data_IF_674029646228
#
_entry.id   IF_674029646228
#
_cell.length_a   1.000
_cell.length_b   1.000
_cell.length_c   1.000
_cell.angle_alpha   90.00
_cell.angle_beta   90.00
_cell.angle_gamma   90.00
#
_symmetry.space_group_name_H-M   'P 1'
#
loop_
_entity.id
_entity.type
_entity.pdbx_description
1 polymer ?
#
# COMPACT_ATOMS: atom_id res chain seq x y z
N UNK A 1 -0.91 -5.25 7.22
CA UNK A 1 -1.00 -3.99 7.06
C UNK A 1 -1.44 -3.84 5.50
N UNK A 2 -2.17 -2.97 5.33
CA UNK A 2 -2.50 -2.07 3.93
C UNK A 2 -3.96 -2.79 3.34
N UNK A 3 -5.33 -3.49 4.19
CA UNK A 3 -5.63 -4.01 3.64
C UNK A 3 -5.99 -4.61 2.48
N UNK A 4 -6.79 -4.19 1.41
CA UNK A 4 -6.44 -4.10 -0.02
C UNK A 4 -5.22 -3.84 -0.55
N UNK A 5 -4.77 -2.48 -0.18
CA UNK A 5 -3.83 -1.67 -0.78
C UNK A 5 -2.42 -2.52 -0.75
N UNK A 6 -2.17 -3.24 -2.10
CA UNK A 6 -0.62 -3.51 -2.58
C UNK A 6 0.21 -2.85 -1.49
N UNK A 7 0.61 -1.37 -1.73
CA UNK A 7 1.08 -0.25 -1.77
C UNK A 7 2.59 -0.46 -0.41
N UNK A 8 2.20 -0.85 0.65
CA UNK A 8 3.37 -0.88 1.79
C UNK A 8 3.98 -2.61 0.95
N UNK A 9 3.05 -3.86 0.53
CA UNK A 9 3.77 -4.84 0.04
C UNK A 9 4.64 -4.54 -0.92
N UNK A 10 4.70 -3.90 -1.93
CA UNK A 10 4.89 -3.88 -3.14
C UNK A 10 6.04 -3.24 -2.89
N UNK A 11 5.99 -1.85 -2.46
CA UNK A 11 6.99 -0.45 -2.06
C UNK A 11 8.05 -1.19 -1.28
N UNK A 12 7.43 -1.72 -0.04
CA UNK A 12 8.54 -2.43 0.94
C UNK A 12 9.12 -3.57 -0.16
N UNK A 13 8.44 -4.59 -0.14
CA UNK A 13 9.35 -5.44 -1.42
C UNK A 13 10.42 -5.25 -1.99
N UNK A 14 10.29 -4.34 -2.91
CA UNK A 14 11.26 -3.26 -3.71
C UNK A 14 12.18 -2.97 -2.56
N UNK A 15 12.14 -2.02 -2.07
CA UNK A 15 13.27 -1.57 -1.10
C UNK A 15 13.96 -2.69 -0.49
N UNK A 16 13.62 -3.98 0.26
CA UNK A 16 13.95 -5.17 0.72
C UNK A 16 15.06 -5.82 -0.21
N UNK A 17 14.44 -5.81 -1.72
CA UNK A 17 15.18 -6.76 -2.34
C UNK A 17 14.24 -8.12 -2.42
N UNK A 18 12.94 -7.92 -1.76
CA UNK A 18 12.21 -9.91 -2.14
C UNK A 18 12.09 -10.07 -3.41
N UNK A 19 12.08 -11.50 -3.14
CA UNK A 19 11.65 -12.09 -4.32
C UNK A 19 10.45 -12.33 -4.69
N UNK A 20 9.33 -12.43 -3.89
CA UNK A 20 8.20 -11.89 -4.31
C UNK A 20 7.38 -11.23 -3.23
N UNK A 21 6.60 -10.31 -4.04
CA UNK A 21 5.20 -9.48 -2.89
C UNK A 21 4.19 -9.92 -3.26
N UNK A 22 3.29 -10.33 -2.73
CA UNK A 22 1.86 -10.97 -3.24
C UNK A 22 0.61 -9.83 -3.10
N UNK A 23 0.07 -9.23 -4.22
CA UNK A 23 -1.25 -8.02 -3.47
C UNK A 23 -2.74 -8.09 -4.20
N UNK A 24 -3.09 -7.90 -3.75
CA UNK A 24 -4.86 -8.38 -3.96
C UNK A 24 -4.86 -7.85 -5.80
N UNK A 25 -4.40 -6.52 -5.80
CA UNK A 25 -4.36 -5.99 -7.09
C UNK A 25 -3.84 -7.01 -8.38
N UNK A 26 -2.80 -7.40 -7.92
CA UNK A 26 -2.23 -8.66 -8.98
C UNK A 26 -2.77 -9.94 -9.23
N UNK A 27 -3.70 -10.27 -9.09
CA UNK A 27 -3.93 -12.07 -8.95
C UNK A 27 -3.26 -12.60 -9.19
N UNK A 28 -3.37 -13.74 -8.02
CA UNK A 28 -2.31 -15.08 -8.57
C UNK A 28 -2.54 -16.05 -8.12
N UNK A 29 -2.43 -17.49 -8.81
CA UNK A 29 -3.37 -18.50 -8.75
C UNK A 29 -1.38 -19.57 -8.02
N UNK A 30 -2.16 -20.85 -7.89
CA UNK A 30 -1.09 -21.74 -7.55
C UNK A 30 0.00 -22.15 -8.28
N UNK A 31 0.06 -22.01 -9.51
CA UNK A 31 1.35 -22.13 -10.53
C UNK A 31 2.31 -20.88 -9.97
N UNK A 32 1.41 -19.85 -10.18
CA UNK A 32 2.55 -18.45 -9.92
C UNK A 32 3.49 -18.67 -8.39
N UNK A 33 2.61 -19.02 -7.49
CA UNK A 33 3.10 -19.17 -6.46
C UNK A 33 4.26 -20.90 -6.23
N UNK A 34 3.74 -21.70 -7.34
CA UNK A 34 4.77 -23.14 -7.18
C UNK A 34 6.22 -22.50 -8.45
N UNK A 35 5.80 -21.80 -9.28
CA UNK A 35 6.94 -21.16 -10.21
C UNK A 35 8.17 -20.15 -9.01
N UNK A 36 7.34 -19.64 -8.44
CA UNK A 36 8.19 -19.00 -7.24
C UNK A 36 9.59 -19.55 -6.35
N UNK A 37 8.42 -20.27 -6.08
CA UNK A 37 9.03 -22.10 -5.15
C UNK A 37 10.44 -22.40 -6.18
N UNK A 38 10.08 -23.01 -7.36
CA UNK A 38 11.03 -23.15 -7.88
C UNK A 38 12.36 -22.34 -8.47
N UNK A 39 12.05 -20.87 -8.43
CA UNK A 39 12.62 -19.99 -8.67
C UNK A 39 13.38 -19.90 -7.58
N UNK A 40 12.74 -20.20 -6.15
CA UNK A 40 13.90 -19.77 -5.06
C UNK A 40 15.20 -21.59 -5.17
N UNK A 41 14.24 -22.52 -5.39
CA UNK A 41 15.14 -23.51 -5.38
C UNK A 41 16.15 -23.43 -5.81
N UNK A 42 16.39 -22.90 -7.53
CA UNK A 42 17.55 -22.30 -8.14
C UNK A 42 18.21 -21.77 -7.57
N UNK A 43 17.80 -20.35 -6.75
CA UNK A 43 18.31 -19.20 -6.49
C UNK A 43 19.47 -19.86 -5.34
N UNK A 44 18.84 -21.01 -4.48
CA UNK A 44 19.70 -21.63 -3.38
C UNK A 44 20.86 -22.42 -3.96
N UNK A 45 21.24 -22.27 -5.17
CA UNK A 45 22.43 -23.36 -5.65
C UNK A 45 23.85 -22.18 -5.88
N UNK A 46 23.12 -21.36 -6.45
CA UNK A 46 24.10 -19.75 -6.20
C UNK A 46 24.83 -19.10 -5.14
N UNK A 47 25.55 -18.27 -4.81
CA UNK A 47 25.63 -17.88 -3.36
C UNK A 47 24.72 -17.10 -2.91
N UNK A 48 24.08 -17.32 -2.99
CA UNK A 48 22.78 -16.06 -2.27
C UNK A 48 21.85 -17.22 -1.72
N UNK A 49 22.16 -17.34 -0.82
CA UNK A 49 21.16 -18.80 -0.37
C UNK A 49 19.88 -17.56 0.82
N UNK A 50 19.19 -16.96 0.35
CA UNK A 50 18.12 -16.41 0.88
C UNK A 50 17.18 -16.30 0.19
N UNK A 51 15.99 -15.94 1.04
CA UNK A 51 14.72 -16.08 -0.05
C UNK A 51 14.19 -15.27 1.31
N UNK A 52 13.00 -13.85 0.44
CA UNK A 52 12.77 -12.85 1.15
C UNK A 52 10.79 -12.55 0.45
N UNK A 53 9.69 -13.47 1.24
CA UNK A 53 8.90 -13.17 0.36
C UNK A 53 7.30 -12.18 1.73
N UNK A 54 7.14 -11.15 0.59
CA UNK A 54 6.05 -10.46 1.28
C UNK A 54 5.05 -10.85 0.76
N UNK A 55 3.79 -10.68 1.85
CA UNK A 55 2.16 -10.83 1.00
C UNK A 55 1.37 -9.86 1.74
N UNK A 56 0.62 -9.14 1.40
CA UNK A 56 0.13 -8.27 1.60
C UNK A 56 -1.24 -8.60 2.45
N UNK A 57 -1.80 -8.23 3.85
CA UNK A 57 -2.99 -8.93 4.19
C UNK A 57 -4.31 -9.30 3.70
N UNK A 58 -4.36 -8.85 2.90
CA UNK A 58 -5.55 -9.40 2.59
C UNK A 58 -5.67 -9.89 1.09
N UNK A 59 -4.19 -9.94 0.40
CA UNK A 59 -4.29 -10.20 -0.90
C UNK A 59 -5.31 -11.32 -1.68
N UNK A 60 -5.37 -12.42 -0.98
CA UNK A 60 -5.98 -13.47 -1.36
C UNK A 60 -6.67 -13.97 0.24
N UNK A 61 -8.30 -14.47 0.11
CA UNK A 61 -8.84 -15.09 1.30
C UNK A 61 -8.54 -16.73 1.46
N UNK A 62 -8.18 -17.25 0.41
CA UNK A 62 -8.10 -18.64 0.64
C UNK A 62 -6.13 -18.45 0.84
N UNK A 63 -5.30 -18.21 0.04
CA UNK A 63 -3.91 -18.16 -0.16
C UNK A 63 -3.54 -17.19 1.32
N UNK A 64 -3.84 -17.95 2.54
CA UNK A 64 -3.17 -16.99 3.59
C UNK A 64 -1.69 -17.04 3.68
N UNK A 65 -1.26 -16.51 4.70
CA UNK A 65 -0.06 -16.72 5.32
C UNK A 65 0.56 -18.16 5.78
N UNK A 66 0.12 -18.49 6.22
CA UNK A 66 -0.02 -19.94 6.44
C UNK A 66 0.04 -20.86 5.39
N UNK A 67 -0.77 -20.55 4.47
CA UNK A 67 -1.18 -21.66 3.29
C UNK A 67 0.52 -21.46 2.77
N UNK A 68 0.92 -20.42 2.46
CA UNK A 68 2.15 -20.01 1.39
C UNK A 68 3.25 -20.05 2.26
N UNK A 69 3.26 -20.20 3.22
CA UNK A 69 4.40 -20.49 4.30
C UNK A 69 4.29 -22.11 4.13
N UNK A 70 3.61 -23.13 4.23
CA UNK A 70 2.92 -24.53 4.29
C UNK A 70 3.56 -24.70 2.98
N UNK A 71 3.18 -24.01 1.99
CA UNK A 71 3.83 -24.59 0.30
C UNK A 71 5.18 -24.48 0.47
N UNK A 72 5.92 -23.48 0.56
CA UNK A 72 7.31 -22.79 0.48
C UNK A 72 8.37 -24.15 0.92
N UNK A 73 7.89 -24.39 2.70
CA UNK A 73 8.38 -25.60 3.20
C UNK A 73 7.93 -26.67 2.43
N UNK A 74 7.23 -26.90 2.02
CA UNK A 74 6.78 -28.46 1.92
C UNK A 74 7.68 -28.72 0.77
N UNK A 75 7.49 -27.83 -0.45
CA UNK A 75 8.17 -27.78 -1.41
C UNK A 75 9.28 -27.54 -1.90
N UNK A 76 10.04 -26.50 -0.55
CA UNK A 76 11.46 -26.45 -0.31
C UNK A 76 12.44 -27.64 0.60
N UNK A 77 11.90 -28.35 0.84
CA UNK A 77 12.57 -29.39 1.30
C UNK A 77 13.55 -30.68 0.98
N UNK A 78 14.35 -30.64 2.24
CA UNK A 78 15.74 -30.55 1.30
C UNK A 78 16.51 -29.85 0.71
N UNK A 79 16.10 -28.14 0.11
CA UNK A 79 16.75 -27.15 0.15
C UNK A 79 16.83 -26.46 0.46
N UNK A 80 15.63 -25.96 1.09
CA UNK A 80 15.76 -24.52 2.44
C UNK A 80 14.58 -24.44 3.33
N UNK A 81 14.54 -24.49 4.12
CA UNK A 81 13.46 -23.80 5.36
C UNK A 81 12.67 -22.33 5.51
N UNK A 82 11.90 -22.09 5.85
CA UNK A 82 10.77 -21.10 6.19
C UNK A 82 10.43 -20.78 7.29
N UNK A 83 10.05 -19.42 7.49
CA UNK A 83 10.37 -19.18 9.52
C UNK A 83 8.69 -17.74 8.60
N UNK A 84 7.53 -17.92 8.99
CA UNK A 84 6.74 -16.82 8.65
C UNK A 84 6.77 -15.20 10.25
N UNK A 85 6.44 -14.16 9.52
CA UNK A 85 6.24 -13.17 10.87
C UNK A 85 4.65 -12.56 10.26
N UNK A 86 4.05 -12.41 10.96
CA UNK A 86 3.30 -10.97 11.14
C UNK A 86 3.60 -9.86 11.73
N UNK A 87 3.68 -9.24 11.40
CA UNK A 87 4.72 -7.70 11.56
C UNK A 87 3.37 -6.85 12.51
N UNK A 88 1.80 -6.62 12.58
CA UNK A 88 0.83 -6.60 12.48
C UNK A 88 1.36 -4.59 12.93
N UNK A 89 1.06 -4.20 14.12
CA UNK A 89 0.60 -2.78 14.32
C UNK A 89 1.88 -1.92 14.69
N UNK A 90 3.20 -2.54 14.63
CA UNK A 90 4.36 -1.96 14.90
C UNK A 90 4.64 -1.52 13.53
N UNK A 91 4.23 -1.56 12.34
CA UNK A 91 4.20 -1.02 11.05
C UNK A 91 3.58 0.14 11.09
N UNK A 92 2.68 1.29 12.03
CA UNK A 92 2.17 2.25 12.18
C UNK A 92 3.45 3.19 12.60
N UNK A 93 4.67 2.36 12.84
CA UNK A 93 5.73 2.81 13.52
C UNK A 93 5.41 3.69 14.60
N UNK A 94 6.67 4.65 15.25
CA UNK A 94 6.59 5.59 16.19
C UNK A 94 6.47 6.93 16.02
N UNK A 95 8.13 7.49 16.00
CA UNK A 95 8.31 8.77 15.44
C UNK A 95 7.76 9.34 14.32
N UNK A 96 7.27 9.95 13.12
CA UNK A 96 7.19 9.86 11.67
C UNK A 96 8.63 9.81 11.05
N UNK A 97 8.38 9.57 9.95
CA UNK A 97 9.75 9.85 9.15
C UNK A 97 9.66 11.35 8.77
N UNK A 98 10.96 12.03 8.75
CA UNK A 98 11.57 13.09 7.90
C UNK A 98 10.50 13.30 7.01
N UNK A 99 9.70 11.90 5.79
CA UNK A 99 9.14 12.98 4.65
C UNK A 99 7.96 12.85 5.22
N UNK A 100 6.85 12.04 6.14
CA UNK A 100 5.74 12.42 6.65
C UNK A 100 5.17 13.70 7.67
N UNK A 101 6.39 14.25 8.06
CA UNK A 101 6.65 15.34 8.49
C UNK A 101 6.48 16.58 7.93
N UNK A 102 7.16 16.27 6.84
CA UNK A 102 7.37 17.76 5.84
C UNK A 102 5.81 17.27 5.08
N UNK A 103 5.72 16.52 4.91
CA UNK A 103 4.46 15.70 3.57
C UNK A 103 3.23 16.83 4.58
N UNK A 104 2.66 15.87 5.61
CA UNK A 104 1.84 16.72 6.42
C UNK A 104 1.91 18.17 6.66
N UNK A 105 2.94 18.61 7.23
CA UNK A 105 3.54 20.07 7.34
C UNK A 105 3.11 21.00 5.86
N UNK A 106 3.66 20.71 4.90
CA UNK A 106 3.24 21.25 3.73
C UNK A 106 1.67 21.03 3.05
N UNK A 107 1.26 20.00 2.56
CA UNK A 107 -0.23 19.46 2.49
C UNK A 107 -1.30 20.28 3.59
N UNK A 108 -1.01 20.23 4.83
CA UNK A 108 -1.98 20.69 5.58
C UNK A 108 -2.23 22.31 5.44
N UNK A 109 -0.43 23.40 5.38
CA UNK A 109 -0.59 24.70 5.02
C UNK A 109 -1.68 24.64 3.69
N UNK A 110 -1.00 24.10 2.88
CA UNK A 110 -2.15 24.44 1.28
C UNK A 110 -3.67 23.89 1.59
N UNK A 111 -3.96 23.15 2.31
CA UNK A 111 -5.39 23.12 2.51
C UNK A 111 -6.02 24.36 3.14
N UNK A 112 -5.59 24.73 4.28
CA UNK A 112 -5.62 25.86 5.19
C UNK A 112 -5.51 26.96 4.22
N UNK A 113 -4.51 27.16 3.22
CA UNK A 113 -4.80 28.74 2.37
C UNK A 113 -6.05 27.99 1.59
N UNK A 114 -6.52 27.11 1.21
CA UNK A 114 -7.53 27.09 0.60
C UNK A 114 -9.28 27.52 0.95
N UNK A 115 -9.41 26.44 2.36
CA UNK A 115 -10.10 26.92 3.44
C UNK A 115 -10.38 28.53 3.34
N UNK A 116 -9.28 29.53 3.85
CA UNK A 116 -8.90 31.07 4.05
C UNK A 116 -9.73 31.45 3.02
N UNK A 117 -9.22 31.02 2.03
CA UNK A 117 -9.59 31.80 -0.11
C UNK A 117 -11.32 31.58 0.31
N UNK A 118 -11.72 30.21 0.41
CA UNK A 118 -13.20 29.90 0.43
C UNK A 118 -13.86 30.79 0.87
N UNK A 119 -13.81 30.83 2.40
CA UNK A 119 -14.49 32.06 3.39
C UNK A 119 -14.22 33.41 3.34
N UNK A 120 -13.32 33.95 2.36
CA UNK A 120 -13.01 35.26 2.28
C UNK A 120 -13.95 35.87 0.88
N UNK A 121 -14.37 34.57 0.07
CA UNK A 121 -14.92 34.67 -1.01
C UNK A 121 -16.80 34.41 -1.06
N UNK A 122 -16.84 34.24 -0.14
CA UNK A 122 -18.47 34.40 0.62
C UNK A 122 -18.49 35.12 1.84
N UNK A 123 -17.13 36.31 2.64
CA UNK A 123 -17.50 37.22 3.21
C UNK A 123 -18.47 38.39 2.51
N UNK A 124 -19.84 38.51 3.48
CA UNK A 124 -20.78 39.70 2.65
C UNK A 124 -21.96 39.16 1.96
N UNK A 125 -21.44 37.75 1.25
CA UNK A 125 -22.75 37.62 0.09
C UNK A 125 -23.59 36.32 0.63
N UNK A 126 -24.07 36.68 2.12
CA UNK A 126 -24.66 35.17 2.42
C UNK A 126 -24.92 34.16 2.00
N UNK A 127 -24.03 33.78 1.25
CA UNK A 127 -24.06 32.40 0.60
C UNK A 127 -23.17 31.03 1.29
N UNK A 128 -24.29 30.20 1.32
CA UNK A 128 -23.76 28.44 1.84
C UNK A 128 -23.37 28.40 1.02
N UNK A 129 -21.79 27.38 1.62
CA UNK A 129 -21.22 26.59 0.50
C UNK A 129 -22.17 25.50 0.55
N UNK A 130 -22.58 25.51 -0.83
CA UNK A 130 -23.80 24.06 -1.17
C UNK A 130 -23.01 23.31 -1.87
N UNK A 131 -22.15 24.14 -3.04
CA UNK A 131 -21.26 22.83 -4.02
C UNK A 131 -20.51 22.18 -3.98
N UNK A 132 -20.40 21.25 -4.77
CA UNK A 132 -19.38 20.06 -4.79
C UNK A 132 -18.12 20.24 -4.46
N UNK A 133 -17.41 21.42 -5.00
CA UNK A 133 -16.35 22.01 -4.73
C UNK A 133 -15.78 22.97 -3.64
N UNK A 134 -17.12 22.83 -2.73
CA UNK A 134 -16.60 23.25 -1.73
C UNK A 134 -16.32 21.97 -0.09
N UNK A 135 -16.58 20.37 -0.68
CA UNK A 135 -15.89 19.35 0.00
C UNK A 135 -15.07 18.29 -1.23
N UNK A 136 -13.96 18.64 -0.78
CA UNK A 136 -12.64 18.16 -1.88
C UNK A 136 -11.87 17.06 -0.89
N UNK A 137 -11.23 16.50 -0.96
CA UNK A 137 -10.14 15.59 -0.82
C UNK A 137 -8.96 16.47 -1.40
N UNK A 138 -7.51 16.93 -0.54
CA UNK A 138 -6.26 17.77 -1.33
C UNK A 138 -5.65 15.96 -1.15
N UNK A 139 -4.87 15.62 -2.24
CA UNK A 139 -3.77 15.28 -3.07
C UNK A 139 -3.33 14.93 -3.96
N UNK A 140 -2.48 14.33 -3.77
CA UNK A 140 -1.10 14.26 -5.02
C UNK A 140 -1.76 13.98 -6.23
N UNK A 141 -1.46 14.22 -6.99
CA UNK A 141 -1.52 13.54 -8.10
C UNK A 141 -0.69 14.05 -9.33
N UNK A 142 -0.21 12.97 -9.87
CA UNK A 142 1.16 13.25 -10.51
C UNK A 142 2.38 14.23 -10.40
N UNK A 143 1.84 15.26 -10.93
CA UNK A 143 2.90 16.23 -10.33
C UNK A 143 2.93 17.64 -9.95
N UNK A 144 1.30 17.57 -9.51
CA UNK A 144 0.57 18.67 -8.56
C UNK A 144 -0.12 18.31 -7.66
N UNK A 145 -0.19 19.22 -6.62
CA UNK A 145 -1.31 18.96 -5.81
C UNK A 145 -2.65 19.89 -5.50
N UNK A 146 -3.75 18.85 -5.95
CA UNK A 146 -5.17 19.04 -6.61
C UNK A 146 -6.12 19.02 -5.42
N UNK A 147 -7.44 19.86 -5.42
CA UNK A 147 -8.42 20.02 -4.70
C UNK A 147 -9.28 19.19 -5.66
N UNK A 148 -9.95 18.08 -5.13
CA UNK A 148 -10.95 17.31 -5.99
C UNK A 148 -12.14 16.94 -5.51
N UNK A 149 -12.91 16.87 -5.90
CA UNK A 149 -14.94 16.71 -5.12
C UNK A 149 -14.78 15.85 -4.86
N UNK A 150 -15.29 15.40 -3.65
CA UNK A 150 -15.56 14.20 -3.30
C UNK A 150 -16.74 13.47 -4.49
N UNK A 151 -17.86 14.19 -4.68
CA UNK A 151 -18.58 13.74 -5.69
C UNK A 151 -17.56 13.11 -7.17
N UNK A 152 -16.82 13.76 -7.49
CA UNK A 152 -15.81 13.16 -8.48
C UNK A 152 -15.11 11.53 -8.35
N UNK A 153 -14.57 11.78 -7.10
CA UNK A 153 -13.59 10.74 -6.35
C UNK A 153 -14.81 9.15 -6.23
N UNK A 154 -16.07 9.58 -6.07
CA UNK A 154 -16.69 8.21 -6.18
C UNK A 154 -16.83 6.81 -7.65
N UNK A 155 -16.43 7.49 -8.52
CA UNK A 155 -16.09 6.92 -10.11
C UNK A 155 -15.09 6.22 -9.68
N UNK A 156 -13.76 6.43 -9.21
CA UNK A 156 -12.78 6.31 -8.78
C UNK A 156 -12.27 5.40 -7.80
N UNK A 157 -12.98 4.97 -6.95
CA UNK A 157 -12.92 4.51 -5.97
C UNK A 157 -13.38 3.06 -5.88
N UNK A 158 -12.61 2.14 -5.56
CA UNK A 158 -13.28 0.42 -5.01
C UNK A 158 -13.97 1.01 -3.62
N UNK A 159 -15.08 0.57 -3.08
CA UNK A 159 -15.62 1.09 -2.33
C UNK A 159 -16.28 -0.27 -1.37
N UNK A 160 -15.92 -2.05 -2.11
CA UNK A 160 -15.75 -2.73 -1.39
C UNK A 160 -14.79 -3.32 -1.10
#
# INVERSE_FOLDING_TARGET
MGGFCGYLANMGGLAAGADAAYIFEEPFDIRDLQSNVEHLTEKMKTSIQRGLVLRNENCSENYTTDFIYQLYSEEGKGVFDCRKNVLGHMQQGGAPSPFDRNFGTKISARAMQWISSKLRESAGKGRKFLSDDSVCVLGISKRKLLFQPVAELKKQTDFE
#
